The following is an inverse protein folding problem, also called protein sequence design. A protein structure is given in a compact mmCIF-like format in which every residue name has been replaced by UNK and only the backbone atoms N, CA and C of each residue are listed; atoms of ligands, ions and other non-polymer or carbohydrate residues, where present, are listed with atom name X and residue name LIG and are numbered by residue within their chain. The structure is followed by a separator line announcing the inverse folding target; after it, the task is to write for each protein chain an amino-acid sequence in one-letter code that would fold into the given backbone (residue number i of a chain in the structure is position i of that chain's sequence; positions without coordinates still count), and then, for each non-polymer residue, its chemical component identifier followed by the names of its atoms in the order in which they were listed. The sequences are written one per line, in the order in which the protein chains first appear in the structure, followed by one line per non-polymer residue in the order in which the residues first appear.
data_IF_408391297719
#
_entry.id   IF_408391297719
#
_cell.length_a   1.000
_cell.length_b   1.000
_cell.length_c   1.000
_cell.angle_alpha   90.00
_cell.angle_beta   90.00
_cell.angle_gamma   90.00
#
_symmetry.space_group_name_H-M   'P 1'
#
loop_
_entity.id
_entity.type
_entity.pdbx_description
1 polymer ?
#
# COMPACT_ATOMS: atom_id res chain seq x y z
N UNK A 1 8.99 -4.67 -20.50
CA UNK A 1 8.46 -3.53 -20.67
C UNK A 1 6.77 -3.52 -19.71
N UNK A 2 5.86 -3.79 -20.37
CA UNK A 2 4.52 -4.12 -20.31
C UNK A 2 4.10 -5.35 -19.07
N UNK A 3 4.48 -6.13 -19.69
CA UNK A 3 4.89 -7.40 -19.54
C UNK A 3 5.29 -7.32 -17.97
N UNK A 4 6.78 -7.12 -17.73
CA UNK A 4 7.58 -7.36 -16.52
C UNK A 4 6.98 -5.88 -15.42
N UNK A 5 6.15 -5.03 -15.93
CA UNK A 5 5.15 -4.48 -15.10
C UNK A 5 4.25 -4.71 -14.71
N UNK A 6 2.95 -5.84 -15.31
CA UNK A 6 2.46 -6.57 -14.90
C UNK A 6 2.70 -7.67 -13.89
N UNK A 7 3.70 -8.22 -14.18
CA UNK A 7 4.34 -9.42 -13.39
C UNK A 7 5.17 -8.48 -12.31
N UNK A 8 5.28 -7.77 -11.88
CA UNK A 8 5.66 -6.86 -10.79
C UNK A 8 4.78 -6.55 -9.87
N UNK A 9 3.68 -5.72 -10.82
CA UNK A 9 2.24 -5.62 -9.89
C UNK A 9 1.75 -6.85 -9.09
N UNK A 10 1.54 -8.16 -10.20
CA UNK A 10 1.35 -9.10 -9.22
C UNK A 10 2.40 -9.92 -8.49
N UNK A 11 3.64 -9.64 -8.36
CA UNK A 11 4.71 -9.94 -7.25
C UNK A 11 4.08 -8.97 -6.13
N UNK A 12 3.46 -7.45 -6.12
CA UNK A 12 3.26 -6.68 -4.87
C UNK A 12 1.87 -6.94 -4.52
N UNK A 13 1.11 -7.79 -4.78
CA UNK A 13 -0.35 -7.93 -4.86
C UNK A 13 -0.02 -9.50 -3.91
N UNK A 14 0.68 -10.33 -4.08
CA UNK A 14 1.00 -11.79 -3.66
C UNK A 14 1.43 -11.72 -2.44
N UNK A 15 3.13 -10.79 -2.58
CA UNK A 15 3.66 -10.93 -1.43
C UNK A 15 3.71 -9.63 -0.68
N UNK A 16 3.21 -8.54 -0.59
CA UNK A 16 3.62 -7.60 -0.38
C UNK A 16 2.68 -7.12 0.47
N UNK A 17 1.32 -6.84 0.21
CA UNK A 17 -0.38 -6.72 0.44
C UNK A 17 -0.63 -7.27 1.96
N UNK A 18 -0.95 -6.18 2.97
CA UNK A 18 -1.30 -6.73 3.88
C UNK A 18 -2.47 -5.90 4.15
N UNK A 19 -3.63 -5.98 5.35
CA UNK A 19 -4.03 -5.26 6.26
C UNK A 19 -3.85 -4.98 7.46
N UNK A 20 -3.76 -3.84 7.64
CA UNK A 20 -3.89 -3.07 9.25
C UNK A 20 -5.11 -3.38 9.99
N UNK A 21 -4.43 -3.20 11.35
CA UNK A 21 -5.91 -3.35 12.60
C UNK A 21 -5.90 -2.27 13.64
N UNK A 22 -6.80 -1.55 13.87
CA UNK A 22 -8.01 -1.87 13.43
C UNK A 22 -8.92 -1.25 12.20
N UNK A 23 -8.44 -0.67 11.45
CA UNK A 23 -8.94 -0.32 10.25
C UNK A 23 -8.92 -1.11 9.06
N UNK A 24 -8.47 -2.38 8.81
CA UNK A 24 -8.42 -3.04 8.09
C UNK A 24 -7.92 -2.30 6.50
N UNK A 25 -6.53 -1.05 6.51
CA UNK A 25 -6.05 -0.49 5.57
C UNK A 25 -5.32 -0.96 4.54
N UNK A 26 -5.40 -1.19 3.38
CA UNK A 26 -4.14 -2.16 2.95
C UNK A 26 -3.14 -1.29 2.70
N UNK A 27 -2.05 -1.82 3.03
CA UNK A 27 -0.97 -1.41 2.76
C UNK A 27 0.82 -2.43 1.86
N UNK A 28 1.52 -1.48 1.49
CA UNK A 28 2.27 -2.39 0.84
C UNK A 28 3.54 -2.54 2.20
N UNK A 29 3.84 -3.43 2.46
CA UNK A 29 4.80 -3.85 3.31
C UNK A 29 6.60 -3.85 2.70
N UNK A 30 7.38 -4.51 3.47
CA UNK A 30 8.71 -5.10 2.81
C UNK A 30 8.74 -6.19 3.08
N UNK A 31 9.32 -7.68 2.39
CA UNK A 31 9.76 -8.93 2.58
C UNK A 31 11.31 -8.68 2.67
N UNK A 32 12.06 -9.25 3.16
CA UNK A 32 13.33 -9.70 3.35
C UNK A 32 13.43 -10.99 4.38
N UNK A 33 14.34 -11.92 2.60
CA UNK A 33 14.58 -13.06 3.14
C UNK A 33 13.47 -14.25 3.41
N UNK A 34 12.17 -13.95 3.03
CA UNK A 34 11.15 -14.17 2.89
C UNK A 34 10.22 -13.39 4.93
N UNK A 35 10.70 -13.20 5.90
CA UNK A 35 10.05 -12.37 6.56
C UNK A 35 9.52 -11.47 5.98
N UNK A 36 8.28 -11.10 6.46
CA UNK A 36 7.25 -9.81 6.15
C UNK A 36 7.69 -8.65 7.15
N UNK A 37 8.41 -7.60 6.71
CA UNK A 37 7.93 -6.07 7.56
C UNK A 37 6.53 -5.31 7.29
N UNK A 38 5.51 -5.55 8.57
CA UNK A 38 4.62 -4.01 7.95
C UNK A 38 5.24 -2.49 8.00
N UNK A 39 6.58 -2.19 7.40
CA UNK A 39 7.05 -1.33 6.96
C UNK A 39 6.65 -0.38 5.98
N UNK A 40 6.47 0.56 5.93
CA UNK A 40 6.11 1.36 4.83
C UNK A 40 6.41 2.66 4.63
N UNK A 41 7.35 2.96 3.53
CA UNK A 41 8.03 4.39 3.44
C UNK A 41 6.81 5.20 2.27
N UNK A 42 6.96 6.46 2.85
CA UNK A 42 6.14 7.30 2.62
C UNK A 42 5.81 7.64 1.04
N UNK A 43 7.60 7.36 0.23
CA UNK A 43 7.92 6.99 -1.50
C UNK A 43 7.11 6.07 -1.64
N UNK A 44 6.45 4.91 -1.34
CA UNK A 44 5.55 4.02 -1.63
C UNK A 44 4.19 4.74 -1.93
N UNK A 45 4.05 5.73 -1.51
CA UNK A 45 2.59 6.28 -2.03
C UNK A 45 2.75 6.90 -3.45
N UNK A 46 3.87 6.45 -4.13
CA UNK A 46 3.92 6.59 -5.98
C UNK A 46 2.91 5.83 -6.62
N UNK A 47 2.83 4.63 -6.06
CA UNK A 47 2.08 3.31 -6.65
C UNK A 47 0.35 3.19 -6.77
N UNK A 48 0.00 3.90 -5.62
CA UNK A 48 -1.60 4.12 -6.05
C UNK A 48 -1.71 4.91 -7.52
N UNK A 49 -0.70 6.19 -7.47
CA UNK A 49 -1.08 7.29 -8.92
C UNK A 49 -0.95 6.16 -10.25
N UNK A 50 0.45 5.62 -9.87
CA UNK A 50 0.69 4.79 -11.27
C UNK A 50 -0.45 3.85 -11.39
N UNK A 51 -0.75 3.14 -10.74
CA UNK A 51 -1.76 1.77 -11.20
C UNK A 51 -2.94 2.60 -11.76
N UNK A 52 -3.73 3.56 -10.93
CA UNK A 52 -4.75 4.41 -11.45
C UNK A 52 -4.37 4.76 -13.03
N UNK A 53 -3.03 5.52 -13.33
CA UNK A 53 -2.99 5.48 -14.66
C UNK A 53 -3.00 4.42 -15.39
N UNK A 54 -2.10 3.21 -14.89
CA UNK A 54 -2.39 2.31 -15.81
C UNK A 54 -3.67 1.68 -16.08
N UNK A 55 -4.94 1.53 -15.31
CA UNK A 55 -5.96 1.02 -15.63
C UNK A 55 -6.42 1.99 -16.31
N UNK A 56 -6.43 3.11 -16.10
CA UNK A 56 -6.96 4.52 -17.24
C UNK A 56 -6.42 4.35 -18.83
N UNK A 57 -5.42 3.69 -19.18
CA UNK A 57 -4.96 3.23 -20.11
C UNK A 57 -4.91 1.73 -20.53
N UNK A 58 -5.99 1.55 -19.95
CA UNK A 58 -6.83 -0.31 -20.62
C UNK A 58 -5.98 -1.21 -19.82
N UNK A 59 -5.32 -1.09 -18.60
CA UNK A 59 -4.58 -2.29 -17.90
C UNK A 59 -5.49 -2.68 -16.77
N UNK A 60 -5.28 -3.77 -16.49
CA UNK A 60 -6.64 -4.92 -15.66
C UNK A 60 -7.19 -4.08 -14.63
N UNK A 61 -8.77 -3.69 -14.33
CA UNK A 61 -9.34 -3.35 -13.87
C UNK A 61 -9.19 -3.21 -11.95
N UNK A 62 -8.71 -4.13 -11.92
CA UNK A 62 -8.30 -4.57 -10.07
C UNK A 62 -7.00 -3.65 -9.64
N UNK A 63 -6.31 -3.00 -11.34
CA UNK A 63 -5.19 -1.69 -10.60
C UNK A 63 -5.94 -0.64 -10.41
N UNK A 64 -7.16 -0.27 -10.59
CA UNK A 64 -8.04 0.77 -9.84
C UNK A 64 -8.52 1.11 -8.91
N UNK A 65 -8.70 -0.96 -8.42
CA UNK A 65 -9.36 -1.22 -7.24
C UNK A 65 -8.23 -1.07 -5.97
N UNK A 66 -6.96 -1.74 -6.29
CA UNK A 66 -5.97 -1.35 -5.47
C UNK A 66 -5.25 0.37 -5.51
N UNK A 67 -5.59 0.89 -6.38
CA UNK A 67 -5.35 2.01 -6.18
C UNK A 67 -5.67 3.11 -5.55
N UNK A 68 -7.39 2.64 -4.97
CA UNK A 68 -8.45 3.29 -4.19
C UNK A 68 -7.86 2.64 -3.09
N UNK A 69 -7.65 1.80 -2.82
CA UNK A 69 -6.88 1.24 -1.43
C UNK A 69 -5.42 1.86 -0.69
N UNK A 70 -4.92 1.57 -1.93
CA UNK A 70 -3.52 1.91 -1.32
C UNK A 70 -3.46 3.89 -1.12
N UNK A 71 -4.22 4.62 -2.27
CA UNK A 71 -4.67 6.38 -1.79
C UNK A 71 -5.01 6.24 -0.79
N UNK A 72 -6.13 5.59 -0.09
CA UNK A 72 -6.93 5.37 1.49
C UNK A 72 -5.86 5.56 2.22
N UNK A 73 -5.29 4.17 2.09
CA UNK A 73 -4.02 4.28 3.24
C UNK A 73 -3.43 5.22 3.01
N UNK A 74 -2.56 5.80 1.82
CA UNK A 74 -1.68 7.16 1.89
C UNK A 74 -2.50 8.53 2.54
N UNK A 75 -3.48 8.38 2.26
CA UNK A 75 -4.39 9.72 2.89
C UNK A 75 -4.32 9.66 4.61
N UNK A 76 -4.87 8.89 5.01
CA UNK A 76 -4.57 8.10 6.47
C UNK A 76 -3.08 8.24 7.13
N UNK A 77 -2.35 7.97 6.52
CA UNK A 77 -1.05 8.69 6.71
C UNK A 77 -0.02 9.66 7.44
N UNK A 78 -1.44 11.02 6.21
CA UNK A 78 -1.50 11.97 7.06
C UNK A 78 -2.57 12.47 7.56
N UNK A 79 -3.95 11.92 7.60
CA UNK A 79 -4.98 12.75 8.60
C UNK A 79 -4.78 11.86 9.94
N UNK A 80 -4.04 11.16 10.60
CA UNK A 80 -3.88 10.24 11.59
C UNK A 80 -2.99 11.19 12.44
N UNK A 81 -1.99 11.67 11.34
CA UNK A 81 -0.81 12.90 12.07
C UNK A 81 -1.36 14.09 13.21
N UNK A 82 -0.80 14.42 14.16
CA UNK A 82 -1.09 15.80 14.60
C UNK A 82 -1.23 17.09 13.84
N UNK A 83 -0.21 16.65 13.06
CA UNK A 83 0.10 18.16 12.15
C UNK A 83 -0.53 17.79 10.65
N UNK A 84 -0.84 17.23 10.22
CA UNK A 84 -2.01 16.40 9.22
C UNK A 84 -0.73 15.96 7.58
N UNK A 85 0.46 15.96 8.23
CA UNK A 85 1.74 15.63 7.55
C UNK A 85 2.05 13.87 7.76
N UNK A 86 1.98 13.18 6.62
CA UNK A 86 2.97 11.85 6.19
C UNK A 86 3.87 12.06 6.95
N UNK A 87 4.24 10.90 8.12
CA UNK A 87 6.09 10.69 8.51
C UNK A 87 7.06 10.06 7.06
N UNK A 88 8.35 10.08 7.17
CA UNK A 88 8.90 9.02 5.93
C UNK A 88 8.57 7.68 5.92
N UNK A 89 8.40 7.12 7.70
CA UNK A 89 8.23 6.02 7.46
C UNK A 89 6.93 5.47 8.31
N UNK A 90 6.31 4.59 7.77
CA UNK A 90 4.80 4.60 8.99
C UNK A 90 5.34 2.80 9.13
N UNK A 91 5.13 2.34 10.26
CA UNK A 91 5.21 0.86 10.71
C UNK A 91 3.17 0.56 11.21
N UNK A 92 2.65 -0.55 10.49
CA UNK A 92 1.52 -1.20 10.64
C UNK A 92 1.34 -2.46 11.27
N UNK A 93 0.33 -2.11 12.15
CA UNK A 93 -0.61 -3.00 13.20
C UNK A 93 -1.07 -4.02 12.24
N UNK A 94 -0.92 -5.50 12.93
CA UNK A 94 -1.53 -6.75 11.75
C UNK A 94 -2.04 -7.77 13.07
N UNK A 95 -2.00 -7.33 14.33
CA UNK A 95 -2.57 -7.79 15.58
C UNK A 95 -3.75 -7.71 15.90
N UNK A 96 -5.24 -8.71 16.24
CA UNK A 96 -6.21 -8.16 16.65
C UNK A 96 -6.00 -8.01 18.08
N UNK A 97 -6.32 -6.40 18.48
CA UNK A 97 -6.44 -6.17 19.36
C UNK A 97 -5.77 -4.73 19.64
N UNK A 98 -4.78 -4.76 18.09
CA UNK A 98 -4.76 -2.98 18.13
C UNK A 98 -5.30 -2.19 18.14
N UNK A 99 -5.23 -1.30 18.83
CA UNK A 99 -6.32 0.45 18.85
C UNK A 99 -5.88 1.22 18.07
N UNK A 100 -4.73 0.54 17.31
CA UNK A 100 -4.18 2.21 16.42
C UNK A 100 -3.62 1.03 14.98
N UNK A 101 -3.73 1.67 13.92
CA UNK A 101 -3.30 0.96 13.15
C UNK A 101 -1.59 1.44 13.16
#
# INVERSE_FOLDING_TARGET
LLDDYLQAVEGVKKNLLRKSTPSGLTFVGELSHGHFSPKMDHLVCFLPGTLALGAHYGLPADHMELAKQLIETCYQMYAQMETGLSPEIAHFNMHEGSTQD
#
